data_IF_976196295717
#
_entry.id   IF_976196295717
#
_cell.length_a   1.000
_cell.length_b   1.000
_cell.length_c   1.000
_cell.angle_alpha   90.00
_cell.angle_beta   90.00
_cell.angle_gamma   90.00
#
_symmetry.space_group_name_H-M   'P 1'
#
loop_
_entity.id
_entity.type
_entity.pdbx_description
1 polymer ?
#
# COMPACT_ATOMS: atom_id res chain seq x y z
N UNK A 1 14.70 17.65 -10.65
CA UNK A 1 14.32 17.15 -12.08
C UNK A 1 15.34 18.04 -12.75
N UNK A 2 14.68 19.54 -13.15
CA UNK A 2 15.65 20.16 -13.82
C UNK A 2 17.38 20.55 -13.60
N UNK A 3 17.49 20.71 -12.59
CA UNK A 3 19.00 20.59 -12.17
C UNK A 3 20.02 19.58 -12.11
N UNK A 4 19.22 18.18 -12.95
CA UNK A 4 20.09 16.76 -12.14
C UNK A 4 19.68 16.15 -13.60
N UNK A 5 18.40 16.41 -14.21
CA UNK A 5 18.08 15.18 -15.53
C UNK A 5 17.59 17.18 -16.66
N UNK A 6 17.60 18.05 -16.32
CA UNK A 6 17.47 19.10 -17.28
C UNK A 6 16.01 18.75 -17.82
N UNK A 7 15.06 18.04 -17.24
CA UNK A 7 13.86 17.95 -17.01
C UNK A 7 12.77 18.77 -17.23
N UNK A 8 11.96 19.57 -17.86
CA UNK A 8 11.15 20.44 -17.89
C UNK A 8 10.12 19.80 -17.66
N UNK A 9 9.42 20.42 -16.29
CA UNK A 9 7.48 20.65 -15.92
C UNK A 9 7.02 20.85 -17.18
N UNK A 10 6.13 19.75 -17.75
CA UNK A 10 4.98 20.13 -18.26
C UNK A 10 3.90 21.18 -18.26
N UNK A 11 3.91 21.50 -18.95
CA UNK A 11 2.63 22.81 -18.57
C UNK A 11 1.41 21.93 -18.32
N UNK A 12 0.18 22.65 -17.34
CA UNK A 12 -0.52 22.38 -16.48
C UNK A 12 -0.66 21.16 -15.65
N UNK A 13 0.67 20.94 -15.38
CA UNK A 13 0.88 19.79 -14.03
C UNK A 13 0.90 20.74 -12.95
N UNK A 14 0.23 20.20 -11.85
CA UNK A 14 0.12 20.76 -10.56
C UNK A 14 0.71 19.47 -9.94
N UNK A 15 0.89 19.77 -8.31
CA UNK A 15 0.89 18.88 -7.00
C UNK A 15 0.25 17.62 -7.24
N UNK A 16 -1.18 17.92 -7.95
CA UNK A 16 -2.28 16.98 -7.34
C UNK A 16 -1.92 16.28 -8.78
N UNK A 17 -1.68 16.11 -9.59
CA UNK A 17 -0.47 15.24 -10.51
C UNK A 17 0.40 14.27 -9.97
N UNK A 18 0.77 14.51 -8.50
CA UNK A 18 1.87 13.98 -8.26
C UNK A 18 1.40 13.03 -7.29
N UNK A 19 1.38 11.54 -7.75
CA UNK A 19 0.88 10.54 -6.96
C UNK A 19 1.84 9.80 -6.32
N UNK A 20 2.51 9.63 -4.86
CA UNK A 20 4.08 9.30 -4.44
C UNK A 20 2.91 8.32 -4.38
N UNK A 21 3.34 6.65 -4.75
CA UNK A 21 3.56 4.86 -4.37
C UNK A 21 3.94 5.11 -2.71
N UNK A 22 3.40 3.74 -1.95
CA UNK A 22 4.27 3.16 -0.91
C UNK A 22 5.86 2.43 -1.22
N UNK A 23 6.88 2.61 -0.38
CA UNK A 23 8.06 2.29 -0.81
C UNK A 23 8.61 1.00 -1.24
N UNK A 24 7.30 0.05 -0.96
CA UNK A 24 6.74 -1.51 -0.77
C UNK A 24 5.58 -1.69 -0.71
N UNK A 25 5.50 -3.09 -1.45
CA UNK A 25 3.92 -3.68 -1.37
C UNK A 25 3.99 -4.14 0.30
N UNK A 26 4.58 -4.38 0.12
CA UNK A 26 5.23 -5.15 1.76
C UNK A 26 4.37 -4.39 3.03
N UNK A 27 4.88 -3.00 2.72
CA UNK A 27 4.16 -2.01 3.87
C UNK A 27 2.31 -2.09 3.90
N UNK A 28 1.97 -2.25 2.66
CA UNK A 28 -0.02 -2.60 2.96
C UNK A 28 -0.10 -3.74 3.75
N UNK A 29 0.46 -5.00 3.97
CA UNK A 29 0.14 -5.55 4.60
C UNK A 29 0.14 -5.05 6.36
N UNK A 30 1.19 -4.41 6.60
CA UNK A 30 1.01 -3.59 7.79
C UNK A 30 -0.27 -2.91 7.70
N UNK A 31 -0.81 -2.77 7.42
CA UNK A 31 -2.13 -1.64 7.41
C UNK A 31 -3.75 -3.02 7.85
N UNK A 32 -3.28 -4.23 7.03
CA UNK A 32 -4.00 -5.49 7.97
C UNK A 32 -3.78 -6.48 8.37
N UNK A 33 -3.56 -6.21 9.74
CA UNK A 33 -2.97 -6.83 10.72
C UNK A 33 -3.73 -8.16 11.04
N UNK A 34 -5.04 -7.77 10.74
CA UNK A 34 -6.03 -9.01 10.91
C UNK A 34 -6.15 -9.84 10.04
N UNK A 35 -5.83 -9.76 8.73
CA UNK A 35 -5.84 -10.62 7.17
C UNK A 35 -4.57 -10.99 7.55
N UNK A 36 -3.70 -10.45 7.99
CA UNK A 36 -1.89 -11.73 8.16
C UNK A 36 -2.18 -12.50 8.98
N UNK A 37 -2.67 -12.32 10.12
CA UNK A 37 -3.25 -12.97 11.26
C UNK A 37 -4.10 -14.52 11.19
N UNK A 38 -4.85 -13.93 10.39
CA UNK A 38 -6.11 -15.03 9.71
C UNK A 38 -5.16 -15.93 8.33
N UNK A 39 -4.75 -15.30 7.75
CA UNK A 39 -3.88 -15.92 6.19
C UNK A 39 -2.72 -16.93 7.19
N UNK A 40 -1.70 -16.59 8.10
CA UNK A 40 -0.99 -17.31 8.67
C UNK A 40 -1.53 -18.25 9.82
N UNK A 41 -2.42 -17.68 10.66
CA UNK A 41 -3.14 -18.78 11.67
C UNK A 41 -2.47 -18.71 12.83
N UNK A 42 -2.63 -19.99 13.85
CA UNK A 42 -1.56 -20.19 14.71
C UNK A 42 -0.27 -20.30 14.77
N UNK A 43 0.18 -19.51 15.70
CA UNK A 43 1.52 -18.78 15.84
C UNK A 43 2.17 -17.69 15.23
N UNK A 44 1.21 -17.05 14.19
CA UNK A 44 1.35 -15.64 14.26
C UNK A 44 2.04 -14.70 14.86
N UNK A 45 3.01 -13.76 15.04
CA UNK A 45 3.13 -13.14 16.22
C UNK A 45 2.67 -11.70 15.68
N UNK A 46 1.89 -11.43 15.81
CA UNK A 46 1.68 -10.10 15.60
C UNK A 46 1.99 -8.99 16.24
N UNK A 47 2.67 -8.85 17.08
CA UNK A 47 3.64 -7.95 18.20
C UNK A 47 5.25 -7.66 17.61
N UNK A 48 5.32 -8.48 16.45
CA UNK A 48 6.46 -8.27 15.79
C UNK A 48 5.99 -7.19 14.16
N UNK A 49 4.79 -7.02 14.26
CA UNK A 49 4.43 -6.07 13.18
C UNK A 49 4.67 -4.70 14.09
N UNK A 50 5.51 -3.50 13.39
CA UNK A 50 5.18 -2.32 13.74
C UNK A 50 3.85 -1.75 13.70
N UNK A 51 3.08 -1.41 15.36
CA UNK A 51 1.98 -0.30 15.17
C UNK A 51 1.98 1.12 14.35
N UNK A 52 1.66 0.98 13.30
CA UNK A 52 1.97 2.38 12.55
C UNK A 52 0.78 2.99 12.14
N UNK A 53 0.00 3.76 12.27
CA UNK A 53 -1.15 4.73 11.48
C UNK A 53 -1.11 4.95 10.19
N UNK A 54 0.84 5.01 9.56
CA UNK A 54 0.85 5.23 8.61
C UNK A 54 1.89 4.82 7.83
N UNK A 55 1.59 3.72 7.26
CA UNK A 55 2.54 2.67 6.71
C UNK A 55 3.59 3.44 5.84
N UNK A 56 2.96 4.43 4.93
CA UNK A 56 4.01 5.16 4.21
C UNK A 56 5.62 5.46 4.73
N UNK A 57 5.05 5.83 5.94
CA UNK A 57 6.13 6.02 7.01
C UNK A 57 7.29 4.78 7.37
N UNK A 58 7.10 3.68 7.64
CA UNK A 58 7.41 2.26 7.35
C UNK A 58 8.99 2.57 6.93
N UNK A 59 9.78 2.21 7.56
CA UNK A 59 11.17 2.10 6.92
C UNK A 59 11.34 0.97 6.02
N UNK A 60 11.63 0.57 4.97
CA UNK A 60 11.56 -0.15 3.99
C UNK A 60 12.02 -1.60 4.30
N UNK A 61 13.50 -1.17 4.54
CA UNK A 61 14.17 -2.41 5.84
C UNK A 61 13.86 -2.76 6.62
N UNK A 62 12.69 -2.52 7.29
CA UNK A 62 11.71 -2.98 8.60
C UNK A 62 10.95 -4.08 7.98
N UNK A 63 10.22 -3.53 6.65
CA UNK A 63 9.05 -3.95 6.24
C UNK A 63 9.16 -5.93 6.25
N UNK A 64 10.21 -5.96 5.14
CA UNK A 64 10.46 -7.51 5.06
C UNK A 64 11.17 -8.83 6.12
N UNK A 65 11.39 -8.03 7.34
CA UNK A 65 12.03 -8.58 8.45
C UNK A 65 10.64 -9.02 9.98
N UNK A 66 10.17 -7.65 9.84
CA UNK A 66 8.93 -7.46 10.08
C UNK A 66 7.56 -8.76 10.31
N UNK A 67 7.49 -8.85 9.31
CA UNK A 67 6.37 -9.65 8.31
C UNK A 67 7.72 -11.22 8.46
N UNK A 68 8.70 -11.34 8.27
CA UNK A 68 9.72 -12.95 8.53
C UNK A 68 9.06 -13.62 10.19
N UNK A 69 9.55 -12.23 11.38
CA UNK A 69 9.40 -12.60 12.30
C UNK A 69 7.80 -13.12 12.77
N UNK A 70 7.20 -12.38 12.42
CA UNK A 70 5.85 -12.54 12.31
C UNK A 70 5.40 -13.88 11.84
N UNK A 71 5.53 -14.24 11.05
CA UNK A 71 5.20 -15.92 10.36
C UNK A 71 5.83 -17.19 10.72
N UNK A 72 7.30 -16.53 11.11
CA UNK A 72 8.32 -17.84 11.18
C UNK A 72 7.85 -19.31 11.78
N UNK A 73 7.02 -18.90 13.00
CA UNK A 73 6.14 -19.90 13.65
C UNK A 73 5.03 -20.24 13.31
N UNK A 74 4.57 -20.21 12.15
CA UNK A 74 2.91 -20.30 11.85
C UNK A 74 3.22 -22.27 10.90
N UNK A 75 2.67 -22.70 10.70
CA UNK A 75 2.72 -23.31 9.60
C UNK A 75 2.85 -23.87 7.97
N UNK A 76 2.45 -22.01 7.74
CA UNK A 76 3.12 -21.80 6.30
C UNK A 76 4.46 -21.27 6.23
N UNK A 77 5.30 -21.56 7.48
CA UNK A 77 6.44 -20.89 7.46
C UNK A 77 7.00 -19.35 7.75
N UNK A 78 8.11 -18.91 7.43
CA UNK A 78 8.17 -17.40 7.30
C UNK A 78 7.45 -16.69 5.82
N UNK A 79 7.35 -15.53 5.91
CA UNK A 79 6.99 -14.79 5.04
C UNK A 79 7.51 -14.76 3.68
N UNK A 80 7.18 -15.66 2.56
CA UNK A 80 8.19 -15.21 1.04
C UNK A 80 7.34 -14.26 0.22
N UNK A 81 7.89 -13.29 -0.45
CA UNK A 81 7.81 -12.53 -1.24
C UNK A 81 6.88 -13.16 -2.39
N UNK A 82 7.51 -14.26 -2.76
CA UNK A 82 6.71 -14.80 -4.11
C UNK A 82 5.41 -15.78 -3.98
N UNK A 83 5.42 -16.00 -2.46
CA UNK A 83 4.58 -17.63 -2.09
C UNK A 83 3.26 -16.86 -1.23
N UNK A 84 3.60 -15.49 -0.67
CA UNK A 84 2.69 -14.91 0.13
C UNK A 84 2.14 -13.89 -0.11
N UNK A 85 2.65 -12.87 -0.76
CA UNK A 85 2.49 -11.65 -1.37
C UNK A 85 1.29 -11.39 -2.08
N UNK A 86 1.21 -12.58 -2.93
CA UNK A 86 0.03 -12.35 -3.92
C UNK A 86 -0.89 -12.77 -3.65
N UNK A 87 -1.49 -13.49 -2.70
CA UNK A 87 -2.54 -13.97 -1.91
C UNK A 87 -2.78 -13.17 -0.89
N UNK A 88 -1.97 -12.81 -0.42
CA UNK A 88 -2.30 -11.62 0.77
C UNK A 88 -2.49 -10.00 -0.01
N UNK A 89 -2.09 -10.11 -0.88
CA UNK A 89 -2.53 -8.78 -1.61
C UNK A 89 -4.06 -8.68 -2.48
N UNK A 90 -4.51 -10.41 -2.54
CA UNK A 90 -6.14 -10.29 -2.91
C UNK A 90 -6.74 -10.05 -1.85
N UNK A 91 -6.42 -10.72 -0.27
CA UNK A 91 -6.98 -10.46 0.67
C UNK A 91 -7.33 -9.45 2.05
N UNK A 92 -6.27 -8.71 1.76
CA UNK A 92 -6.06 -7.53 2.64
C UNK A 92 -7.62 -6.17 2.25
N UNK A 93 -7.89 -5.95 3.58
CA UNK A 93 -8.77 -4.75 3.18
C UNK A 93 -8.42 -3.63 2.73
N UNK A 94 -9.15 -3.44 1.53
CA UNK A 94 -8.75 -1.76 0.17
C UNK A 94 -8.79 -0.42 1.60
N UNK A 95 -10.09 -0.55 2.19
CA UNK A 95 -10.33 0.46 3.17
C UNK A 95 -9.49 1.04 4.12
N UNK A 96 -8.92 -0.10 4.65
CA UNK A 96 -7.97 -0.46 6.35
C UNK A 96 -6.49 0.08 5.37
N UNK A 97 -6.39 -0.11 3.89
CA UNK A 97 -4.83 -0.15 3.21
C UNK A 97 -5.01 1.75 3.07
N UNK A 98 -6.05 2.13 2.43
CA UNK A 98 -6.55 3.69 2.20
C UNK A 98 -6.15 4.59 3.66
N UNK A 99 -6.74 3.98 4.21
CA UNK A 99 -7.28 4.60 5.56
C UNK A 99 -5.18 4.70 6.08
N UNK A 100 -4.98 3.40 6.10
CA UNK A 100 -3.33 3.92 6.47
C UNK A 100 -2.36 4.74 5.94
N UNK A 101 -2.58 4.58 4.63
CA UNK A 101 -2.01 5.38 3.37
C UNK A 101 -2.29 6.51 2.47
N UNK A 102 -2.02 7.47 3.32
CA UNK A 102 -2.36 9.13 2.89
C UNK A 102 -2.38 9.32 1.20
N UNK A 103 -0.96 8.63 0.52
CA UNK A 103 -0.99 8.62 -0.84
C UNK A 103 -1.75 7.84 -1.65
N UNK A 104 -2.17 6.73 -1.19
CA UNK A 104 -2.82 5.32 -1.77
C UNK A 104 -4.52 6.08 -1.85
N UNK A 105 -4.66 6.91 -0.66
CA UNK A 105 -5.83 7.16 -0.28
C UNK A 105 -6.18 8.60 -1.20
N UNK A 106 -5.61 9.63 -1.22
CA UNK A 106 -5.47 10.46 -2.44
C UNK A 106 -5.31 9.75 -3.78
N UNK A 107 -4.62 8.99 -3.72
CA UNK A 107 -4.67 8.51 -5.68
C UNK A 107 -6.30 7.76 -5.89
N UNK A 108 -6.35 7.00 -5.06
CA UNK A 108 -8.21 7.06 -5.12
C UNK A 108 -8.94 7.66 -5.50
N UNK A 109 -9.06 8.72 -4.22
CA UNK A 109 -10.00 9.94 -4.40
C UNK A 109 -10.10 10.91 -5.60
N UNK A 110 -8.34 10.82 -6.53
CA UNK A 110 -8.34 11.55 -7.14
C UNK A 110 -8.93 10.65 -8.60
N UNK A 111 -8.60 9.87 -8.25
CA UNK A 111 -9.02 8.68 -9.80
C UNK A 111 -10.86 8.84 -9.69
N UNK A 112 -11.52 8.44 -8.89
CA UNK A 112 -12.70 8.60 -8.54
C UNK A 112 -13.67 10.03 -8.76
N UNK A 113 -13.20 10.66 -8.53
CA UNK A 113 -13.50 11.97 -8.97
C UNK A 113 -13.16 12.61 -10.12
N UNK A 114 -12.11 11.97 -11.14
CA UNK A 114 -12.36 12.17 -12.58
C UNK A 114 -12.73 11.51 -13.39
N UNK A 115 -13.08 9.89 -12.81
CA UNK A 115 -13.76 8.91 -13.59
C UNK A 115 -15.41 9.73 -13.67
N UNK A 116 -15.91 10.22 -12.23
CA UNK A 116 -16.93 10.93 -12.39
C UNK A 116 -17.74 11.81 -12.99
N UNK A 117 -16.23 12.73 -13.08
CA UNK A 117 -16.63 13.98 -13.84
C UNK A 117 -16.50 13.88 -15.32
N UNK A 118 -15.65 12.72 -15.54
CA UNK A 118 -15.64 12.07 -17.13
C UNK A 118 -17.32 11.79 -17.75
N UNK A 119 -17.88 10.71 -17.02
CA UNK A 119 -19.21 10.17 -16.89
C UNK A 119 -20.08 11.01 -17.17
N UNK A 120 -20.09 12.36 -16.44
CA UNK A 120 -21.12 13.49 -16.34
C UNK A 120 -21.09 14.28 -17.58
N UNK A 121 -20.09 14.28 -18.03
CA UNK A 121 -19.77 14.78 -19.60
C UNK A 121 -20.51 14.10 -20.36
N UNK A 122 -20.03 12.42 -20.79
CA UNK A 122 -20.26 12.15 -21.58
C UNK A 122 -22.13 11.84 -21.73
N UNK A 123 -23.23 12.22 -20.84
CA UNK A 123 -24.56 12.16 -20.50
C UNK A 123 -25.26 12.88 -21.11
N UNK A 124 -24.12 14.72 -21.72
CA UNK A 124 -25.11 15.82 -22.05
C UNK A 124 -24.42 15.78 -23.54
N UNK A 125 -23.93 15.05 -24.32
CA UNK A 125 -23.57 14.95 -25.75
C UNK A 125 -24.47 14.04 -26.32
#
# INVERSE_FOLDING_TARGET
MKLRDNWDKPAGVNDDNCHLMVQAMEAWFMADIETLSEFYGQGFRRNKIPLNNNVENIVKDDLEPSLKLASRSTSKGEYHKINHAYKLLGLIDVDKVRQASPYCDRFFTTLTAKICIASSQADEE
#
